data_IF_954693021349
#
_entry.id   IF_954693021349
#
_cell.length_a   1.000
_cell.length_b   1.000
_cell.length_c   1.000
_cell.angle_alpha   90.00
_cell.angle_beta   90.00
_cell.angle_gamma   90.00
#
_symmetry.space_group_name_H-M   'P 1'
#
loop_
_entity.id
_entity.type
_entity.pdbx_description
1 polymer ?
#
# COMPACT_ATOMS: atom_id res chain seq x y z
N UNK A 1 35.21 -18.47 -8.96
CA UNK A 1 34.99 -17.36 -9.53
C UNK A 1 34.13 -16.07 -8.59
N UNK A 2 33.91 -15.11 -8.45
CA UNK A 2 33.69 -14.13 -7.74
C UNK A 2 32.26 -14.03 -8.51
N UNK A 3 31.58 -14.36 -8.15
CA UNK A 3 29.91 -13.82 -8.53
C UNK A 3 29.47 -11.80 -8.47
N UNK A 4 29.79 -11.04 -8.96
CA UNK A 4 29.79 -9.65 -9.36
C UNK A 4 28.18 -9.36 -9.08
N UNK A 5 28.31 -8.78 -7.58
CA UNK A 5 27.47 -8.22 -7.31
C UNK A 5 26.57 -6.74 -8.38
N UNK A 6 25.95 -7.14 -9.18
CA UNK A 6 25.44 -5.71 -9.60
C UNK A 6 24.84 -4.91 -8.43
N UNK A 7 25.83 -3.33 -8.52
CA UNK A 7 25.19 -2.23 -7.38
C UNK A 7 23.77 -2.15 -8.08
N UNK A 8 22.89 -2.63 -7.82
CA UNK A 8 21.31 -1.48 -7.97
C UNK A 8 21.57 -0.82 -8.13
N UNK A 9 21.06 0.21 -9.02
CA UNK A 9 20.90 1.70 -8.78
C UNK A 9 19.64 1.33 -7.17
N UNK A 10 19.66 2.70 -6.77
CA UNK A 10 18.67 2.57 -5.27
C UNK A 10 17.63 3.09 -5.80
N UNK A 11 16.54 2.23 -5.89
CA UNK A 11 15.19 2.70 -6.82
C UNK A 11 14.60 3.80 -5.71
N UNK A 12 14.92 5.07 -6.48
CA UNK A 12 14.00 6.14 -5.98
C UNK A 12 12.23 5.70 -5.72
N UNK A 13 11.70 6.36 -4.85
CA UNK A 13 9.98 6.20 -4.46
C UNK A 13 9.16 7.12 -5.42
N UNK A 14 8.43 6.80 -6.17
CA UNK A 14 7.98 7.80 -7.36
C UNK A 14 5.97 7.64 -6.91
N UNK A 15 5.75 8.43 -7.33
CA UNK A 15 4.29 9.03 -7.66
C UNK A 15 3.99 8.90 -8.66
N UNK A 16 3.26 8.44 -9.53
CA UNK A 16 2.73 9.23 -10.85
C UNK A 16 1.58 8.72 -10.82
N UNK A 17 0.89 10.04 -11.54
CA UNK A 17 -0.80 10.06 -11.66
C UNK A 17 -1.16 10.21 -13.44
N UNK A 18 -2.02 9.69 -13.61
CA UNK A 18 -3.01 9.89 -15.05
C UNK A 18 -4.26 9.84 -15.10
N UNK A 19 -4.80 10.51 -16.10
CA UNK A 19 -6.60 10.54 -16.42
C UNK A 19 -6.57 9.26 -17.90
N UNK A 20 -7.13 7.99 -17.56
CA UNK A 20 -7.11 7.15 -18.63
C UNK A 20 -9.00 7.21 -18.89
N UNK A 21 -9.43 7.73 -20.12
CA UNK A 21 -11.22 7.42 -20.65
C UNK A 21 -11.08 6.15 -20.35
N UNK A 22 -11.83 5.04 -20.24
CA UNK A 22 -12.34 3.88 -20.18
C UNK A 22 -14.00 3.48 -19.94
N UNK A 23 -14.82 3.30 -21.18
CA UNK A 23 -15.93 3.23 -21.35
C UNK A 23 -16.65 4.45 -20.61
N UNK A 24 -16.23 5.90 -21.35
CA UNK A 24 -16.89 7.18 -20.32
C UNK A 24 -16.73 7.26 -19.38
N UNK A 25 -16.06 6.61 -18.75
CA UNK A 25 -15.50 6.94 -17.49
C UNK A 25 -14.40 7.93 -17.39
N UNK A 26 -13.81 8.70 -16.51
CA UNK A 26 -12.51 9.48 -16.21
C UNK A 26 -12.03 8.51 -15.27
N UNK A 27 -11.19 7.89 -15.30
CA UNK A 27 -10.06 6.94 -14.32
C UNK A 27 -9.13 7.46 -13.73
N UNK A 28 -8.65 8.53 -12.41
CA UNK A 28 -7.53 8.28 -12.02
C UNK A 28 -6.72 6.79 -12.07
N UNK A 29 -5.44 7.14 -12.76
CA UNK A 29 -4.62 5.44 -12.49
C UNK A 29 -3.17 6.15 -11.83
N UNK A 30 -2.72 6.06 -10.60
CA UNK A 30 -2.08 6.37 -9.64
C UNK A 30 -1.23 4.93 -9.89
N UNK A 31 0.23 5.43 -9.65
CA UNK A 31 0.98 4.55 -9.81
C UNK A 31 2.08 4.87 -8.74
N UNK A 32 2.27 3.94 -7.46
CA UNK A 32 3.33 3.94 -6.15
C UNK A 32 3.97 2.62 -6.64
N UNK A 33 5.28 3.23 -6.50
CA UNK A 33 6.49 2.50 -6.96
C UNK A 33 7.57 2.93 -5.95
N UNK A 34 8.56 1.89 -5.50
CA UNK A 34 9.84 1.97 -4.43
C UNK A 34 9.31 1.98 -3.47
N UNK A 35 9.99 2.44 -1.94
CA UNK A 35 10.42 3.06 -0.97
C UNK A 35 9.62 4.35 -0.42
N UNK A 36 8.74 4.53 0.54
CA UNK A 36 8.35 5.52 1.26
C UNK A 36 8.68 6.38 2.14
N UNK A 37 8.68 8.05 1.40
CA UNK A 37 9.55 8.63 3.04
C UNK A 37 10.52 8.74 2.31
N UNK A 38 11.93 9.78 2.88
CA UNK A 38 12.77 10.10 3.22
C UNK A 38 13.80 8.82 3.47
N UNK A 39 15.14 8.97 3.00
CA UNK A 39 15.58 9.54 2.26
C UNK A 39 15.06 10.05 0.11
N UNK A 40 14.99 8.37 -0.15
CA UNK A 40 14.68 8.34 -1.55
C UNK A 40 13.02 7.69 -1.60
N UNK A 41 12.35 7.85 -0.75
CA UNK A 41 11.04 7.62 -1.58
C UNK A 41 10.03 8.59 -1.37
N UNK A 42 8.95 8.35 -1.84
CA UNK A 42 7.80 9.07 -2.05
C UNK A 42 6.85 9.41 -1.10
N UNK A 43 6.32 10.62 -0.70
CA UNK A 43 5.72 11.30 -0.34
C UNK A 43 4.17 10.83 -0.02
N UNK A 44 3.51 11.21 0.69
CA UNK A 44 1.49 11.72 0.82
C UNK A 44 1.33 13.20 -0.04
N UNK A 45 2.74 14.24 -0.01
CA UNK A 45 2.12 15.45 -0.22
C UNK A 45 2.32 15.24 -2.17
N UNK A 46 3.42 14.56 -2.57
CA UNK A 46 3.46 14.10 -3.80
C UNK A 46 2.35 13.27 -4.41
N UNK A 47 1.95 12.59 -3.88
CA UNK A 47 0.85 11.52 -4.49
C UNK A 47 -0.47 12.36 -4.17
N UNK A 48 -1.35 13.37 -3.15
CA UNK A 48 -1.79 14.60 -2.95
C UNK A 48 -1.87 15.42 -4.38
N UNK A 49 -0.66 16.46 -4.35
CA UNK A 49 -0.58 16.77 -5.36
C UNK A 49 -1.01 16.63 -6.64
N UNK A 50 -0.20 15.43 -6.92
CA UNK A 50 -0.48 14.90 -8.27
C UNK A 50 -2.02 14.56 -8.60
N UNK A 51 -2.87 13.75 -7.38
CA UNK A 51 -4.00 13.48 -7.62
C UNK A 51 -5.08 15.36 -7.71
N UNK A 52 -4.80 16.14 -7.26
CA UNK A 52 -4.98 17.47 -7.24
C UNK A 52 -4.93 18.15 -8.71
N UNK A 53 -3.88 17.84 -9.58
CA UNK A 53 -3.69 18.63 -10.54
C UNK A 53 -4.38 17.31 -11.64
N UNK A 54 -5.12 16.22 -11.26
CA UNK A 54 -6.17 15.57 -12.53
C UNK A 54 -7.37 16.58 -12.54
N UNK A 55 -7.83 17.10 -11.41
CA UNK A 55 -9.21 17.33 -11.49
C UNK A 55 -9.84 16.17 -11.17
N UNK A 56 -11.18 16.48 -11.47
CA UNK A 56 -12.60 15.35 -11.21
C UNK A 56 -12.07 14.20 -12.05
N UNK A 57 -12.31 13.15 -11.28
CA UNK A 57 -12.21 11.77 -11.88
C UNK A 57 -13.49 10.68 -11.12
N UNK A 58 -14.13 9.86 -11.82
CA UNK A 58 -15.09 8.82 -11.73
C UNK A 58 -14.29 8.05 -10.78
N UNK A 59 -13.42 7.30 -10.71
CA UNK A 59 -13.30 5.95 -10.23
C UNK A 59 -11.47 6.02 -9.92
N UNK A 60 -10.81 5.30 -9.14
CA UNK A 60 -9.40 5.84 -8.52
C UNK A 60 -8.77 4.43 -8.77
N UNK A 61 -8.07 4.28 -9.41
CA UNK A 61 -7.50 2.67 -9.71
C UNK A 61 -5.87 3.17 -9.19
N UNK A 62 -5.20 2.22 -8.53
CA UNK A 62 -3.71 2.21 -7.84
C UNK A 62 -3.43 1.22 -8.24
N UNK A 63 -2.10 1.24 -8.51
CA UNK A 63 -1.07 0.26 -8.61
C UNK A 63 -0.05 0.72 -7.67
N UNK A 64 0.42 -0.49 -7.01
CA UNK A 64 1.35 -0.83 -5.97
C UNK A 64 2.27 -1.34 -5.76
N UNK A 65 3.66 -1.49 -5.50
CA UNK A 65 5.06 -1.98 -5.91
C UNK A 65 6.27 -0.78 -4.90
N UNK A 66 5.95 -1.95 -3.50
CA UNK A 66 6.34 -0.57 -2.43
C UNK A 66 7.10 -1.81 -1.20
N UNK A 67 8.29 -1.92 -0.83
CA UNK A 67 8.59 -2.31 0.14
C UNK A 67 8.74 -2.05 1.85
N UNK A 68 7.60 -0.60 1.73
CA UNK A 68 6.95 0.06 3.03
C UNK A 68 7.93 1.31 3.08
N UNK A 69 8.30 1.86 4.13
CA UNK A 69 9.06 2.43 4.90
C UNK A 69 8.56 3.34 5.44
N UNK A 70 8.01 4.50 5.67
CA UNK A 70 7.65 5.23 6.59
C UNK A 70 6.02 5.46 6.54
N UNK A 71 5.89 4.74 7.99
CA UNK A 71 4.59 4.82 8.48
C UNK A 71 3.39 6.08 8.16
N UNK A 72 4.26 6.82 8.78
CA UNK A 72 3.68 8.36 8.56
C UNK A 72 3.08 8.57 7.37
N UNK A 73 3.86 8.68 6.50
CA UNK A 73 3.47 9.23 5.08
C UNK A 73 2.52 7.57 4.62
N UNK A 74 2.91 6.44 4.57
CA UNK A 74 1.87 5.62 4.31
C UNK A 74 0.45 6.09 5.08
N UNK A 75 -0.18 6.60 6.40
CA UNK A 75 -0.93 6.52 7.27
C UNK A 75 -1.50 8.10 6.36
N UNK A 76 -0.62 8.71 6.31
CA UNK A 76 -1.31 10.19 5.25
C UNK A 76 -2.37 10.09 4.07
N UNK A 77 -1.13 9.27 3.16
CA UNK A 77 -1.70 8.51 2.08
C UNK A 77 -3.18 7.95 2.52
N UNK A 78 -3.29 6.84 3.29
CA UNK A 78 -4.63 6.35 3.72
C UNK A 78 -5.30 6.95 4.50
N UNK A 79 -5.25 8.11 4.76
CA UNK A 79 -6.25 8.92 5.20
C UNK A 79 -6.83 9.73 4.36
N UNK A 80 -6.19 10.05 3.73
CA UNK A 80 -6.89 11.28 2.05
C UNK A 80 -7.57 9.60 1.22
N UNK A 81 -7.41 8.47 1.26
CA UNK A 81 -8.07 7.46 0.24
C UNK A 81 -9.48 7.66 0.77
N UNK A 82 -9.33 6.73 2.21
CA UNK A 82 -10.34 7.06 2.90
C UNK A 82 -11.86 7.98 2.67
N UNK A 83 -11.26 9.04 2.78
CA UNK A 83 -11.55 10.45 2.99
C UNK A 83 -12.31 11.03 1.16
N UNK A 84 -11.44 10.34 0.09
CA UNK A 84 -11.62 10.98 -1.16
C UNK A 84 -13.45 10.63 -1.48
N UNK A 85 -13.31 11.91 -2.56
CA UNK A 85 -15.01 11.62 -2.76
C UNK A 85 -15.22 10.70 -3.91
N UNK A 86 -14.31 10.63 -4.81
CA UNK A 86 -14.33 9.66 -5.87
C UNK A 86 -14.43 7.90 -5.15
N UNK A 87 -14.45 7.89 -4.18
CA UNK A 87 -14.37 6.37 -3.54
C UNK A 87 -15.90 6.35 -3.57
N UNK A 88 -16.89 6.90 -3.73
CA UNK A 88 -18.45 6.65 -4.46
C UNK A 88 -18.10 6.05 -5.20
N UNK A 89 -17.67 6.53 -6.32
CA UNK A 89 -17.86 5.53 -7.53
C UNK A 89 -16.84 4.40 -7.54
N UNK A 90 -16.29 4.00 -6.53
CA UNK A 90 -15.21 2.81 -6.73
C UNK A 90 -13.64 3.40 -6.72
N UNK A 91 -13.11 2.79 -6.08
CA UNK A 91 -11.55 2.20 -5.87
C UNK A 91 -10.91 1.66 -5.35
N UNK A 92 -10.12 1.04 -6.18
CA UNK A 92 -9.26 -0.50 -6.32
C UNK A 92 -7.77 -0.01 -6.49
N UNK A 93 -6.86 -1.28 -6.03
CA UNK A 93 -5.55 -0.92 -5.60
C UNK A 93 -5.29 -2.22 -6.73
N UNK A 94 -4.36 -2.36 -7.21
CA UNK A 94 -3.33 -3.69 -7.74
C UNK A 94 -2.01 -3.79 -6.91
N UNK A 95 -1.80 -4.80 -6.09
CA UNK A 95 -0.79 -4.79 -5.83
C UNK A 95 0.12 -5.95 -7.09
N UNK A 96 1.28 -5.37 -7.43
CA UNK A 96 1.79 -5.59 -8.37
C UNK A 96 2.70 -6.67 -8.36
N UNK A 97 3.55 -6.32 -7.48
CA UNK A 97 4.71 -7.33 -6.98
C UNK A 97 4.42 -7.33 -5.78
N UNK A 98 5.03 -6.28 -5.07
CA UNK A 98 5.43 -6.58 -3.23
C UNK A 98 4.77 -5.08 -2.79
N UNK A 99 4.13 -5.66 -1.75
CA UNK A 99 3.78 -4.39 -0.40
C UNK A 99 4.18 -4.94 0.99
N UNK A 100 4.79 -4.40 0.89
CA UNK A 100 5.83 -4.55 2.05
C UNK A 100 5.48 -3.73 4.01
N UNK A 101 5.60 -4.13 4.46
CA UNK A 101 5.92 -3.11 6.07
C UNK A 101 4.34 -2.41 6.08
N UNK A 102 4.78 -0.96 6.13
CA UNK A 102 3.63 0.20 5.98
C UNK A 102 3.23 0.54 4.83
N UNK A 103 3.62 -0.11 3.61
CA UNK A 103 2.85 -0.19 2.35
C UNK A 103 1.57 -0.57 2.66
N UNK A 104 0.68 -1.21 3.26
CA UNK A 104 0.16 -1.80 3.60
C UNK A 104 -1.29 -1.33 3.98
N UNK A 105 -0.87 -0.50 4.18
CA UNK A 105 -1.63 1.08 4.90
C UNK A 105 -2.86 1.79 3.60
N UNK A 106 -1.27 1.96 2.44
CA UNK A 106 -1.84 2.26 1.38
C UNK A 106 -3.10 1.52 0.65
N UNK A 107 -3.13 0.31 0.65
CA UNK A 107 -3.64 -0.92 0.18
C UNK A 107 -4.89 -0.75 0.93
N UNK A 108 -4.92 -0.65 1.76
CA UNK A 108 -5.93 -0.36 3.08
C UNK A 108 -6.94 0.52 3.01
N UNK A 109 -6.44 1.29 2.45
CA UNK A 109 -7.31 2.70 1.83
C UNK A 109 -7.99 2.92 0.55
N UNK A 110 -7.80 1.85 -0.51
CA UNK A 110 -9.04 1.60 -1.28
C UNK A 110 -9.97 0.89 -1.07
N UNK A 111 -10.73 0.62 -1.81
CA UNK A 111 -12.28 -0.01 -1.43
C UNK A 111 -11.92 -1.85 -1.63
N UNK A 112 -11.24 -1.86 -2.87
CA UNK A 112 -11.11 -3.36 -3.66
C UNK A 112 -9.33 -3.42 -3.72
N UNK A 113 -9.13 -4.57 -3.12
CA UNK A 113 -7.39 -4.98 -3.04
C UNK A 113 -7.62 -6.17 -3.97
N UNK A 114 -6.79 -6.17 -5.12
CA UNK A 114 -6.34 -6.69 -6.07
C UNK A 114 -5.24 -7.47 -6.04
N UNK A 115 -4.71 -8.54 -6.14
CA UNK A 115 -3.22 -8.90 -6.52
C UNK A 115 -3.04 -9.74 -7.45
N UNK A 116 -1.60 -9.18 -8.26
CA UNK A 116 -0.86 -9.90 -9.08
C UNK A 116 -0.49 -11.43 -8.86
N UNK A 117 -1.08 -12.90 -9.45
CA UNK A 117 -0.71 -13.87 -8.75
C UNK A 117 0.69 -14.31 -8.11
N UNK A 118 2.01 -13.60 -8.49
CA UNK A 118 2.65 -13.25 -7.94
C UNK A 118 3.54 -12.25 -7.04
N UNK A 119 2.73 -11.88 -6.88
CA UNK A 119 2.63 -10.74 -5.99
C UNK A 119 2.82 -11.11 -4.48
N UNK A 120 3.07 -10.23 -3.32
CA UNK A 120 2.99 -10.70 -1.97
C UNK A 120 2.46 -9.33 -1.12
N UNK A 121 1.78 -9.79 0.02
CA UNK A 121 2.10 -9.08 1.41
C UNK A 121 2.89 -9.77 1.79
N UNK A 122 4.24 -8.61 3.00
CA UNK A 122 4.91 -9.02 3.90
C UNK A 122 4.38 -7.91 5.09
N UNK A 123 4.42 -8.75 5.85
CA UNK A 123 4.17 -7.79 7.01
C UNK A 123 5.37 -7.44 8.43
N UNK A 124 5.93 -6.41 8.72
CA UNK A 124 6.87 -5.76 9.42
C UNK A 124 6.20 -5.14 10.55
N UNK A 125 7.31 -5.09 11.72
CA UNK A 125 7.24 -4.45 13.15
C UNK A 125 6.80 -3.17 12.18
N UNK A 126 6.61 -1.83 13.14
CA UNK A 126 6.69 -0.77 12.83
C UNK A 126 7.60 -0.34 13.45
N UNK A 127 8.52 0.44 12.67
CA UNK A 127 10.11 0.98 13.42
C UNK A 127 9.90 3.27 13.32
N UNK A 128 9.44 3.18 14.77
CA UNK A 128 9.74 4.87 14.53
C UNK A 128 10.61 4.96 16.13
N UNK A 129 11.30 6.19 16.30
CA UNK A 129 12.13 6.60 17.13
C UNK A 129 11.93 6.42 18.67
N UNK A 130 10.68 6.45 18.66
CA UNK A 130 10.44 6.38 20.42
C UNK A 130 9.33 5.07 20.44
N UNK A 131 9.88 4.07 21.37
CA UNK A 131 9.22 2.83 21.73
C UNK A 131 7.75 2.63 22.30
N UNK A 132 7.54 3.51 22.80
CA UNK A 132 5.82 3.71 23.25
C UNK A 132 4.91 3.83 21.71
N UNK A 133 5.44 4.83 21.05
CA UNK A 133 4.67 5.29 19.66
C UNK A 133 4.92 4.28 18.61
N UNK A 134 5.81 3.56 18.72
CA UNK A 134 6.09 2.48 17.90
C UNK A 134 4.76 1.03 18.49
N UNK A 135 4.49 1.02 19.46
CA UNK A 135 3.89 -0.20 20.23
C UNK A 135 2.13 0.19 19.56
N UNK A 136 1.89 1.86 19.83
CA UNK A 136 0.56 2.22 19.45
C UNK A 136 0.41 2.02 18.12
N UNK A 137 1.08 2.67 17.45
CA UNK A 137 1.12 2.75 15.78
C UNK A 137 0.97 0.91 15.12
N UNK A 138 2.37 0.35 15.55
CA UNK A 138 1.88 -1.32 15.34
C UNK A 138 0.71 -2.04 15.53
N UNK A 139 0.65 -1.46 16.71
CA UNK A 139 -1.43 -1.97 17.31
C UNK A 139 -2.61 -1.34 16.36
N UNK A 140 -2.47 -0.12 16.31
CA UNK A 140 -2.88 0.57 15.17
C UNK A 140 -3.09 0.11 13.92
N UNK A 141 -2.11 -0.17 12.81
CA UNK A 141 -2.05 -1.02 11.84
C UNK A 141 -2.72 -2.57 12.18
N UNK A 142 -2.32 -3.08 12.92
CA UNK A 142 -2.26 -4.26 13.48
C UNK A 142 -4.01 -4.37 13.11
N UNK A 143 -5.13 -3.63 14.47
CA UNK A 143 -6.39 -3.63 14.05
C UNK A 143 -6.88 -3.48 12.35
N UNK A 144 -6.42 -2.68 11.99
CA UNK A 144 -7.03 -2.47 10.83
C UNK A 144 -6.87 -3.60 9.95
N UNK A 145 -5.78 -4.39 9.80
CA UNK A 145 -5.63 -5.46 9.08
C UNK A 145 -6.47 -6.35 9.93
N UNK A 146 -6.55 -6.64 11.12
CA UNK A 146 -7.55 -7.99 11.54
C UNK A 146 -9.10 -7.35 11.42
N UNK A 147 -9.91 -6.02 11.11
CA UNK A 147 -10.85 -6.01 10.93
C UNK A 147 -10.74 -6.22 9.29
N UNK A 148 -9.54 -6.17 8.47
CA UNK A 148 -10.36 -6.58 7.25
C UNK A 148 -10.56 -7.90 7.17
N UNK A 149 -9.43 -8.80 7.76
CA UNK A 149 -9.58 -10.18 7.42
C UNK A 149 -10.53 -10.69 8.77
N UNK A 150 -11.48 -10.16 9.52
CA UNK A 150 -11.97 -10.51 10.57
C UNK A 150 -11.28 -11.60 11.83
N UNK A 151 -9.93 -11.32 12.06
CA UNK A 151 -9.37 -12.51 13.20
C UNK A 151 -9.50 -11.09 14.09
N UNK A 152 -8.16 -12.28 15.54
CA UNK A 152 -7.75 -11.57 16.05
C UNK A 152 -6.69 -10.60 16.19
N UNK A 153 -6.59 -9.56 16.87
CA UNK A 153 -5.15 -8.43 16.44
C UNK A 153 -3.80 -9.12 16.93
N UNK A 154 -3.98 -9.93 17.94
CA UNK A 154 -3.01 -11.06 18.08
C UNK A 154 -2.31 -11.57 17.13
N UNK A 155 -3.07 -12.24 16.15
CA UNK A 155 -2.77 -13.00 14.95
C UNK A 155 -1.51 -12.11 14.21
N UNK A 156 -2.13 -10.86 13.73
CA UNK A 156 -1.58 -9.87 12.99
C UNK A 156 -0.18 -9.35 13.91
N UNK A 157 -0.21 -8.87 14.93
CA UNK A 157 0.78 -8.67 15.18
C UNK A 157 2.50 -9.70 15.52
N UNK A 158 1.52 -10.96 15.89
CA UNK A 158 2.24 -12.03 15.43
C UNK A 158 2.85 -12.71 14.23
N UNK A 159 2.23 -12.07 13.15
CA UNK A 159 2.53 -11.90 11.81
C UNK A 159 3.77 -10.77 11.66
N UNK A 160 3.13 -9.54 12.28
CA UNK A 160 4.63 -8.82 11.98
C UNK A 160 5.72 -9.00 12.48
N UNK A 161 6.02 -9.36 14.01
CA UNK A 161 6.70 -10.57 14.57
C UNK A 161 7.85 -11.10 13.86
N UNK A 162 7.24 -11.73 13.02
CA UNK A 162 7.63 -12.83 12.70
C UNK A 162 7.67 -12.49 11.21
N UNK A 163 7.52 -11.58 10.56
CA UNK A 163 7.79 -11.02 9.43
C UNK A 163 6.85 -11.95 8.26
N UNK A 164 5.87 -12.09 8.75
CA UNK A 164 5.29 -13.13 7.63
C UNK A 164 4.92 -12.88 6.34
N UNK A 165 5.39 -13.19 5.03
CA UNK A 165 4.93 -13.31 4.11
C UNK A 165 3.82 -13.69 3.59
N UNK A 166 2.78 -13.23 2.97
CA UNK A 166 1.83 -13.63 2.27
C UNK A 166 1.60 -14.05 0.75
N UNK A 167 1.25 -14.86 0.02
CA UNK A 167 0.98 -15.10 -1.64
C UNK A 167 -0.21 -14.77 -1.76
N UNK A 168 -0.25 -14.10 -2.99
CA UNK A 168 -2.07 -14.09 -3.33
C UNK A 168 -2.68 -15.06 -3.57
N UNK A 169 -3.20 -16.40 -3.62
CA UNK A 169 -4.04 -17.10 -2.94
C UNK A 169 -3.93 -16.92 -1.07
N UNK A 170 -2.86 -16.98 -0.28
CA UNK A 170 -3.15 -17.09 1.09
C UNK A 170 -3.45 -15.75 1.48
N UNK A 171 -3.73 -14.45 0.95
CA UNK A 171 -4.10 -12.99 0.61
C UNK A 171 -5.96 -13.24 0.54
N UNK A 172 -6.12 -13.67 -0.48
CA UNK A 172 -7.18 -14.28 -0.88
C UNK A 172 -7.92 -15.09 -0.02
N UNK A 173 -7.90 -16.58 0.46
CA UNK A 173 -8.30 -17.04 1.57
C UNK A 173 -8.78 -16.27 2.87
N UNK A 174 -7.45 -15.16 2.98
CA UNK A 174 -7.69 -14.61 4.32
C UNK A 174 -8.90 -13.52 3.77
N UNK A 175 -9.12 -12.98 2.83
CA UNK A 175 -10.06 -11.62 2.82
C UNK A 175 -9.22 -10.41 2.68
N UNK A 176 -8.00 -10.82 2.58
CA UNK A 176 -6.82 -9.58 2.90
C UNK A 176 -6.61 -8.98 1.18
N UNK A 177 -6.96 -9.62 0.35
CA UNK A 177 -7.32 -9.13 -1.05
C UNK A 177 -8.76 -9.71 -1.43
N UNK A 178 -9.88 -9.22 -2.19
CA UNK A 178 -10.72 -9.09 -2.98
C UNK A 178 -10.22 -9.88 -4.31
N UNK A 179 -9.35 -10.19 -5.47
CA UNK A 179 -9.24 -10.96 -6.16
C UNK A 179 -7.67 -11.22 -7.03
N UNK A 180 -7.80 -12.75 -7.76
CA UNK A 180 -6.26 -12.12 -8.11
C UNK A 180 -6.33 -11.97 -9.70
N UNK A 181 -5.83 -11.28 -10.02
CA UNK A 181 -5.75 -11.13 -11.34
C UNK A 181 -4.59 -11.17 -12.26
#
# INVERSE_FOLDING_TARGET
MPTRYHGGAVDRGSVEARIVAHNGQRMAVVRFSGPIGRPLGFHASEFIESLNRLGDYDVLYGILDSPGGSAIEAWLIHQFLVRDPARRHGSLVLIATECSGDAILIGLGFQQILMHPQSYICFHPVKLSRPATTQRVTRLIAGLIARRIGCQIENVLGWMDKKKKLTAEECLRLSLCDAII
#
